data_IF_650223775117
#
_entry.id   IF_650223775117
#
_cell.length_a   1.000
_cell.length_b   1.000
_cell.length_c   1.000
_cell.angle_alpha   90.00
_cell.angle_beta   90.00
_cell.angle_gamma   90.00
#
_symmetry.space_group_name_H-M   'P 1'
#
loop_
_entity.id
_entity.type
_entity.pdbx_description
1 polymer ?
#
# COMPACT_ATOMS: atom_id res chain seq x y z
N UNK A 1 19.43 12.01 -23.05
CA UNK A 1 19.58 10.38 -22.33
C UNK A 1 18.10 9.93 -21.53
N UNK A 2 17.82 9.74 -21.79
CA UNK A 2 16.17 9.03 -21.41
C UNK A 2 17.05 7.69 -20.38
N UNK A 3 17.13 8.35 -19.12
CA UNK A 3 17.45 6.92 -18.27
C UNK A 3 15.67 5.68 -18.70
N UNK A 4 15.70 5.04 -19.59
CA UNK A 4 14.55 3.79 -19.56
C UNK A 4 15.04 3.25 -18.08
N UNK A 5 13.90 3.44 -16.83
CA UNK A 5 14.18 2.47 -15.93
C UNK A 5 14.42 0.79 -16.42
N UNK A 6 15.00 0.45 -15.72
CA UNK A 6 15.16 -1.36 -15.97
C UNK A 6 13.57 -1.75 -15.37
N UNK A 7 13.22 -2.37 -15.97
CA UNK A 7 11.90 -3.05 -15.25
C UNK A 7 12.64 -4.11 -13.66
N UNK A 8 11.28 -2.85 -12.59
CA UNK A 8 11.10 -3.78 -11.17
C UNK A 8 11.68 -5.35 -11.23
N UNK A 9 12.13 -5.97 -10.81
CA UNK A 9 11.71 -7.44 -10.63
C UNK A 9 10.77 -7.38 -9.72
N UNK A 10 9.67 -8.91 -10.38
CA UNK A 10 8.73 -9.37 -9.74
C UNK A 10 8.54 -9.40 -8.32
N UNK A 11 9.81 -10.09 -8.11
CA UNK A 11 10.30 -9.84 -6.36
C UNK A 11 9.99 -8.69 -5.68
N UNK A 12 10.98 -7.67 -6.19
CA UNK A 12 10.83 -6.22 -6.01
C UNK A 12 9.72 -5.91 -5.53
N UNK A 13 8.85 -6.24 -6.95
CA UNK A 13 7.25 -5.62 -6.61
C UNK A 13 6.44 -6.21 -5.63
N UNK A 14 6.38 -7.34 -5.80
CA UNK A 14 5.46 -8.09 -4.28
C UNK A 14 6.43 -7.63 -3.16
N UNK A 15 7.39 -7.42 -2.89
CA UNK A 15 8.29 -6.99 -1.24
C UNK A 15 7.72 -5.93 -1.32
N UNK A 16 7.67 -5.22 -2.00
CA UNK A 16 7.02 -3.54 -1.70
C UNK A 16 5.47 -3.58 -1.37
N UNK A 17 4.71 -4.12 -2.39
CA UNK A 17 3.39 -4.28 -2.58
C UNK A 17 2.55 -5.26 -0.84
N UNK A 18 3.32 -6.18 -0.71
CA UNK A 18 3.28 -7.35 0.34
C UNK A 18 3.77 -6.40 1.88
N UNK A 19 4.74 -5.25 1.99
CA UNK A 19 5.50 -4.89 3.10
C UNK A 19 4.27 -5.03 4.02
N UNK A 20 4.86 -4.92 5.20
CA UNK A 20 4.46 -3.99 6.50
C UNK A 20 4.15 -2.62 6.52
N UNK A 21 2.69 -2.47 7.04
CA UNK A 21 2.33 -1.03 7.25
C UNK A 21 2.76 -0.28 8.06
N UNK A 22 2.36 1.01 8.44
CA UNK A 22 3.01 2.22 9.41
C UNK A 22 1.58 2.64 9.19
N UNK A 23 0.50 2.69 9.74
CA UNK A 23 -0.75 3.87 10.25
C UNK A 23 0.21 5.15 10.24
N UNK A 24 -0.30 6.41 9.97
CA UNK A 24 -0.50 7.56 9.89
C UNK A 24 -1.20 8.49 10.57
N UNK A 25 -1.09 8.96 11.56
CA UNK A 25 -2.19 10.07 12.10
C UNK A 25 -1.92 11.13 12.06
N UNK A 26 -2.10 12.60 11.53
CA UNK A 26 -1.80 13.43 11.66
C UNK A 26 -2.91 14.68 11.99
N UNK A 27 -2.52 15.66 12.92
CA UNK A 27 -3.48 16.74 13.04
C UNK A 27 -3.63 17.44 11.92
N UNK A 28 -4.96 18.09 11.95
CA UNK A 28 -4.98 19.29 10.79
C UNK A 28 -4.06 20.21 10.50
N UNK A 29 -3.79 20.55 11.19
CA UNK A 29 -2.49 21.52 11.13
C UNK A 29 -1.29 20.71 10.30
N UNK A 30 -0.84 19.91 11.06
CA UNK A 30 0.56 18.80 10.47
C UNK A 30 -0.11 18.87 8.88
N UNK A 31 -1.00 18.12 8.42
CA UNK A 31 -1.60 18.10 7.65
C UNK A 31 -1.83 19.01 6.41
N UNK A 32 -1.85 20.87 7.09
CA UNK A 32 -1.90 21.68 6.48
C UNK A 32 -0.34 22.15 6.29
N UNK A 33 0.24 22.22 7.05
CA UNK A 33 2.01 22.59 6.89
C UNK A 33 2.82 21.02 5.58
N UNK A 34 2.26 20.00 5.55
CA UNK A 34 2.21 19.10 4.39
C UNK A 34 1.64 19.51 3.14
N UNK A 35 0.48 19.70 3.03
CA UNK A 35 -0.34 20.19 2.36
C UNK A 35 0.37 21.64 1.11
N UNK A 36 1.16 22.27 1.73
CA UNK A 36 2.32 23.43 1.22
C UNK A 36 2.52 23.10 0.03
N UNK A 37 3.26 21.74 0.03
CA UNK A 37 3.35 21.06 -1.29
C UNK A 37 2.54 19.80 -2.06
N UNK A 38 0.90 19.97 -1.42
CA UNK A 38 0.38 19.64 -2.00
C UNK A 38 0.25 17.89 -1.73
N UNK A 39 0.87 17.19 -0.98
CA UNK A 39 1.29 16.10 -0.36
C UNK A 39 0.27 15.99 0.96
N UNK A 40 -0.28 14.86 1.29
CA UNK A 40 -0.08 14.40 3.26
C UNK A 40 1.27 14.16 3.47
N UNK A 41 1.47 14.19 5.38
CA UNK A 41 2.31 13.58 5.42
C UNK A 41 2.84 11.95 4.71
N UNK A 42 2.09 11.29 5.21
CA UNK A 42 1.82 9.80 4.68
C UNK A 42 2.44 9.65 3.10
N UNK A 43 2.02 10.92 2.49
CA UNK A 43 2.88 10.61 0.54
C UNK A 43 4.32 11.06 0.91
N UNK A 44 4.62 12.22 1.38
CA UNK A 44 6.09 12.97 1.67
C UNK A 44 7.16 11.72 2.46
N UNK A 45 6.56 10.76 3.01
CA UNK A 45 7.27 9.20 3.66
C UNK A 45 7.79 8.58 2.53
N UNK A 46 6.35 8.53 1.62
CA UNK A 46 6.49 7.35 0.41
C UNK A 46 7.94 7.01 -0.18
N UNK A 47 8.89 8.06 -1.02
CA UNK A 47 10.06 7.82 -1.00
C UNK A 47 10.77 6.92 0.30
N UNK A 48 10.68 7.24 1.22
CA UNK A 48 11.79 6.43 2.22
C UNK A 48 10.86 5.42 2.39
N UNK A 49 10.30 4.52 2.00
CA UNK A 49 9.28 3.40 1.95
C UNK A 49 10.31 2.26 2.20
N UNK A 50 11.37 2.10 1.43
CA UNK A 50 12.56 1.13 1.22
C UNK A 50 13.50 1.77 2.52
N UNK A 51 13.95 1.03 3.11
CA UNK A 51 15.46 1.02 4.14
C UNK A 51 16.42 0.39 4.15
N UNK A 52 17.00 1.63 3.03
CA UNK A 52 18.17 1.32 2.34
C UNK A 52 19.46 1.26 3.35
N UNK A 53 20.51 0.25 3.11
CA UNK A 53 21.31 0.23 4.06
C UNK A 53 20.99 -1.00 5.80
N UNK A 54 19.57 -1.15 5.86
CA UNK A 54 19.39 -1.38 6.84
C UNK A 54 19.78 -3.50 6.58
N UNK A 55 19.99 -3.47 7.70
CA UNK A 55 20.81 -4.99 8.09
C UNK A 55 20.27 -5.99 9.27
N UNK A 56 19.49 -6.85 9.66
CA UNK A 56 19.01 -7.57 10.65
C UNK A 56 18.73 -8.79 10.14
N UNK A 57 19.46 -9.77 11.57
CA UNK A 57 18.68 -10.90 11.49
C UNK A 57 17.23 -11.23 12.10
N UNK A 58 16.23 -11.80 11.58
CA UNK A 58 15.51 -12.29 12.17
C UNK A 58 15.32 -13.62 13.07
N UNK A 59 15.34 -13.83 14.17
CA UNK A 59 15.42 -15.04 14.62
C UNK A 59 13.94 -15.51 15.63
N UNK A 60 13.76 -16.73 15.70
CA UNK A 60 13.02 -17.23 17.04
C UNK A 60 12.70 -16.70 18.35
N UNK A 61 12.01 -15.79 19.01
CA UNK A 61 12.69 -15.34 20.45
C UNK A 61 12.89 -16.16 21.11
N UNK A 62 12.34 -17.55 20.89
CA UNK A 62 12.64 -18.76 21.89
C UNK A 62 13.76 -19.41 21.95
N UNK A 63 14.54 -18.93 20.69
CA UNK A 63 15.80 -19.43 20.53
C UNK A 63 15.61 -21.24 21.27
N UNK A 64 14.70 -21.93 21.45
CA UNK A 64 15.00 -23.07 21.14
C UNK A 64 14.66 -23.70 19.67
N UNK A 65 15.62 -24.57 19.37
CA UNK A 65 16.13 -25.86 18.42
C UNK A 65 14.86 -26.54 18.89
N UNK A 66 13.95 -26.53 19.42
CA UNK A 66 12.43 -27.61 19.35
C UNK A 66 12.72 -28.50 17.70
N UNK A 67 13.64 -28.98 17.83
CA UNK A 67 13.27 -30.92 17.20
C UNK A 67 12.47 -31.54 17.06
N UNK A 68 10.90 -30.97 16.73
CA UNK A 68 9.80 -31.53 17.20
C UNK A 68 10.16 -32.63 16.36
N UNK A 69 10.03 -34.16 16.96
CA UNK A 69 9.86 -35.28 16.16
C UNK A 69 8.68 -35.16 15.28
N UNK A 70 8.06 -34.44 14.79
CA UNK A 70 6.78 -34.49 13.81
C UNK A 70 7.55 -32.72 12.92
N UNK A 71 8.51 -32.72 12.56
CA UNK A 71 9.10 -32.50 11.40
C UNK A 71 8.57 -30.44 11.18
N UNK A 72 8.48 -30.04 11.78
CA UNK A 72 8.09 -28.51 12.14
C UNK A 72 9.32 -27.91 11.76
N UNK A 73 9.06 -27.32 10.36
CA UNK A 73 10.23 -26.43 10.73
C UNK A 73 10.62 -24.77 11.61
N UNK A 74 11.61 -25.05 12.47
CA UNK A 74 12.02 -23.95 13.00
C UNK A 74 12.42 -23.30 12.04
N UNK A 75 12.01 -21.81 12.73
CA UNK A 75 12.25 -20.61 11.90
C UNK A 75 13.35 -20.85 11.66
N UNK A 76 14.30 -21.23 10.88
CA UNK A 76 16.19 -20.73 10.65
C UNK A 76 16.70 -19.14 10.80
N UNK A 77 17.09 -18.74 11.52
CA UNK A 77 17.49 -17.40 11.72
C UNK A 77 17.59 -16.91 10.01
N UNK A 78 16.71 -15.60 9.75
CA UNK A 78 16.54 -14.87 8.03
C UNK A 78 16.87 -13.79 8.43
N UNK A 79 18.20 -13.86 7.63
CA UNK A 79 18.59 -12.07 6.96
C UNK A 79 17.59 -11.36 6.57
N UNK A 80 17.42 -10.22 7.12
CA UNK A 80 16.46 -9.05 6.34
C UNK A 80 17.63 -7.76 6.18
N UNK A 81 17.77 -7.57 4.38
CA UNK A 81 18.04 -6.12 3.89
C UNK A 81 17.33 -5.65 3.23
N UNK A 82 17.22 -3.96 3.42
CA UNK A 82 16.38 -3.24 2.54
C UNK A 82 14.95 -3.31 2.83
N UNK A 83 14.43 -3.51 4.07
CA UNK A 83 12.89 -4.20 3.83
C UNK A 83 12.10 -2.96 3.48
N UNK A 84 10.88 -3.39 2.91
CA UNK A 84 9.81 -2.03 2.72
C UNK A 84 8.84 -1.83 3.88
N UNK A 85 8.13 -0.82 3.68
CA UNK A 85 7.29 -0.94 4.77
C UNK A 85 6.11 0.38 4.26
N UNK A 86 5.15 0.26 3.95
CA UNK A 86 4.14 1.46 3.40
C UNK A 86 3.83 2.46 4.74
N UNK A 87 3.42 3.26 4.52
CA UNK A 87 3.06 4.76 5.30
C UNK A 87 1.45 4.61 4.87
N UNK A 88 0.18 4.40 5.68
CA UNK A 88 -1.09 4.36 5.46
C UNK A 88 -1.38 5.39 6.04
N UNK A 89 -1.96 6.73 5.42
CA UNK A 89 -3.17 7.16 6.10
C UNK A 89 -4.36 6.54 6.75
N UNK A 90 -5.02 7.63 7.86
CA UNK A 90 -5.94 6.76 8.59
C UNK A 90 -7.68 7.19 7.70
N UNK A 91 -7.37 7.88 6.64
CA UNK A 91 -8.71 8.24 6.19
C UNK A 91 -8.64 6.54 4.44
N UNK A 92 -7.58 5.89 4.57
CA UNK A 92 -7.38 4.68 3.52
C UNK A 92 -7.98 3.53 3.73
N UNK A 93 -8.90 3.57 2.64
CA UNK A 93 -9.95 2.74 2.06
C UNK A 93 -9.24 1.71 1.39
N UNK A 94 -9.86 0.34 1.41
CA UNK A 94 -10.10 -0.69 0.22
C UNK A 94 -11.89 -0.36 0.24
N UNK A 95 -12.24 -0.15 -1.37
CA UNK A 95 -13.32 -0.31 -1.74
C UNK A 95 -14.10 -1.40 -0.99
N UNK A 96 -15.34 -0.95 -0.14
CA UNK A 96 -15.97 -1.92 0.64
C UNK A 96 -16.90 -2.98 -0.19
N UNK A 97 -17.00 -2.41 -1.66
CA UNK A 97 -18.00 -3.42 -2.84
C UNK A 97 -16.95 -4.08 -3.41
N UNK A 98 -17.16 -5.55 -3.27
CA UNK A 98 -15.99 -6.18 -5.09
C UNK A 98 -16.64 -5.70 -6.16
N UNK A 99 -18.20 -5.55 -6.15
CA UNK A 99 -18.15 -4.99 -7.83
C UNK A 99 -17.72 -3.64 -8.09
N UNK A 100 -17.28 -2.84 -7.13
CA UNK A 100 -16.62 -1.29 -7.34
C UNK A 100 -15.17 -2.01 -8.06
N UNK A 101 -14.44 -2.67 -6.79
CA UNK A 101 -13.01 -2.84 -7.43
C UNK A 101 -12.88 -3.57 -8.92
N UNK A 102 -13.76 -4.27 -9.14
CA UNK A 102 -13.55 -5.19 -10.64
C UNK A 102 -13.90 -3.79 -11.77
N UNK A 103 -14.96 -2.70 -11.70
CA UNK A 103 -15.34 -1.76 -12.06
C UNK A 103 -14.27 -1.22 -12.47
N UNK A 104 -13.50 -0.68 -11.22
CA UNK A 104 -12.07 -0.07 -11.59
C UNK A 104 -10.90 -0.67 -12.60
N UNK A 105 -10.45 -2.15 -12.04
CA UNK A 105 -9.77 -2.85 -12.93
C UNK A 105 -10.42 -3.13 -14.23
N UNK A 106 -11.66 -3.39 -14.51
CA UNK A 106 -12.00 -3.36 -15.79
C UNK A 106 -12.14 -1.89 -16.58
N UNK A 107 -11.88 -1.05 -16.17
CA UNK A 107 -11.47 0.33 -16.19
C UNK A 107 -10.19 1.23 -16.79
N UNK A 108 -9.05 0.62 -15.79
CA UNK A 108 -7.95 0.66 -15.77
C UNK A 108 -7.79 0.00 -17.27
N UNK A 109 -8.40 -1.25 -17.36
CA UNK A 109 -7.96 -1.83 -18.85
C UNK A 109 -8.06 -1.00 -20.02
N UNK A 110 -9.22 -0.88 -19.93
CA UNK A 110 -9.77 0.05 -21.06
C UNK A 110 -8.64 1.04 -21.30
N UNK A 111 -9.05 2.03 -20.23
CA UNK A 111 -7.86 3.21 -20.15
C UNK A 111 -6.55 2.86 -21.01
N UNK A 112 -6.32 2.05 -20.57
CA UNK A 112 -4.74 2.03 -21.05
C UNK A 112 -4.70 0.95 -22.37
N UNK A 113 -5.61 0.22 -22.43
CA UNK A 113 -5.78 -0.32 -23.99
C UNK A 113 -6.27 0.50 -25.27
N UNK A 114 -7.10 1.17 -24.49
CA UNK A 114 -6.84 2.57 -25.66
C UNK A 114 -5.80 3.60 -25.96
N UNK A 115 -5.29 4.20 -24.82
CA UNK A 115 -4.52 4.35 -24.95
C UNK A 115 -3.04 3.81 -25.95
N UNK A 116 -2.79 2.42 -25.74
CA UNK A 116 -1.92 1.98 -26.70
C UNK A 116 -2.74 1.99 -28.29
N UNK A 117 -4.22 2.04 -28.16
CA UNK A 117 -4.36 2.07 -29.77
C UNK A 117 -4.46 3.45 -30.62
N UNK A 118 -4.22 4.28 -29.49
CA UNK A 118 -4.64 5.90 -30.18
C UNK A 118 -2.72 6.30 -30.35
N UNK A 119 -1.78 5.75 -30.08
CA UNK A 119 -0.40 5.76 -30.05
C UNK A 119 -0.74 5.57 -31.34
N UNK A 120 0.27 6.51 -31.85
CA UNK A 120 0.77 5.95 -33.17
C UNK A 120 1.69 5.61 -33.90
N UNK A 121 2.52 5.17 -32.71
CA UNK A 121 3.37 4.45 -32.87
C UNK A 121 3.04 2.63 -32.95
N UNK A 122 2.50 2.17 -34.11
CA UNK A 122 1.89 1.19 -35.16
C UNK A 122 3.48 0.17 -34.75
N UNK A 123 4.22 0.42 -34.19
CA UNK A 123 5.99 -0.45 -34.87
C UNK A 123 5.90 -1.56 -33.65
N UNK A 124 5.25 -1.03 -32.27
CA UNK A 124 5.31 -2.11 -31.20
C UNK A 124 4.16 -3.31 -31.29
N UNK A 125 3.78 -3.91 -32.74
CA UNK A 125 2.79 -5.10 -32.51
C UNK A 125 3.00 -5.87 -33.09
N UNK A 126 3.19 -7.47 -32.31
CA UNK A 126 3.70 -8.60 -32.87
C UNK A 126 2.39 -9.23 -34.12
N UNK A 127 3.22 -9.84 -35.28
CA UNK A 127 2.06 -10.15 -35.66
C UNK A 127 2.08 -11.89 -36.11
N UNK A 128 1.29 -12.13 -35.77
CA UNK A 128 1.18 -13.74 -36.16
C UNK A 128 0.33 -14.63 -37.23
N UNK A 129 0.62 -14.97 -38.22
CA UNK A 129 -0.14 -15.70 -39.38
C UNK A 129 -0.14 -17.10 -38.64
N UNK A 130 -1.72 -17.16 -38.67
CA UNK A 130 -2.78 -18.53 -37.94
C UNK A 130 -3.06 -19.22 -39.16
N UNK A 131 -2.60 -20.42 -39.36
CA UNK A 131 -3.31 -21.09 -39.74
C UNK A 131 -4.55 -22.57 -38.86
N UNK A 132 -5.45 -22.08 -39.68
CA UNK A 132 -6.75 -22.71 -38.88
C UNK A 132 -6.61 -24.33 -39.47
N UNK A 133 -6.83 -25.20 -38.03
CA UNK A 133 -7.21 -26.86 -38.76
C UNK A 133 -8.43 -27.05 -39.73
N UNK A 134 -9.07 -26.05 -39.87
CA UNK A 134 -10.18 -26.04 -40.81
C UNK A 134 -10.88 -25.76 -41.87
N UNK A 135 -9.66 -24.45 -41.76
CA UNK A 135 -9.90 -23.48 -42.83
C UNK A 135 -8.58 -23.49 -43.80
N UNK A 136 -8.30 -23.16 -45.34
CA UNK A 136 -7.62 -23.07 -46.07
C UNK A 136 -7.24 -21.70 -46.14
N UNK A 137 -7.40 -20.58 -45.53
CA UNK A 137 -6.88 -19.15 -45.25
C UNK A 137 -6.25 -18.93 -43.90
N UNK A 138 -4.88 -18.57 -44.47
CA UNK A 138 -4.26 -17.98 -43.35
C UNK A 138 -5.22 -16.69 -43.00
N UNK A 139 -5.15 -16.23 -41.64
CA UNK A 139 -5.46 -15.02 -40.93
C UNK A 139 -4.17 -14.54 -39.89
N UNK A 140 -4.09 -13.44 -40.26
CA UNK A 140 -2.98 -12.45 -39.60
C UNK A 140 -3.64 -11.90 -38.36
N UNK A 141 -3.21 -12.51 -36.75
CA UNK A 141 -3.41 -11.56 -35.31
C UNK A 141 -2.43 -10.71 -35.49
N UNK A 142 -2.44 -9.80 -34.92
CA UNK A 142 -1.55 -8.62 -34.84
C UNK A 142 -2.05 -7.90 -32.89
N UNK A 143 -0.74 -8.48 -32.07
CA UNK A 143 -1.12 -8.24 -30.77
C UNK A 143 -0.20 -7.23 -30.79
N UNK A 144 -0.61 -6.20 -29.69
CA UNK A 144 0.37 -5.47 -29.12
C UNK A 144 1.86 -6.20 -28.46
N UNK A 145 3.10 -5.68 -28.47
CA UNK A 145 4.43 -6.05 -28.08
C UNK A 145 3.93 -5.94 -26.48
N UNK A 146 3.97 -4.74 -26.02
CA UNK A 146 3.44 -4.85 -24.78
C UNK A 146 2.25 -4.61 -23.96
N UNK A 147 2.17 -4.98 -22.46
CA UNK A 147 0.85 -5.09 -21.97
C UNK A 147 0.97 -4.01 -21.06
N UNK A 148 0.70 -2.53 -21.23
CA UNK A 148 0.72 -1.57 -20.17
C UNK A 148 -0.72 -1.56 -18.99
N UNK A 149 -1.65 -1.97 -19.91
CA UNK A 149 -2.93 -2.61 -18.96
C UNK A 149 -2.79 -3.63 -17.74
N UNK A 150 -1.68 -4.44 -17.95
CA UNK A 150 -1.27 -5.27 -17.02
C UNK A 150 -0.88 -4.93 -15.96
N UNK A 151 0.04 -3.42 -15.96
CA UNK A 151 0.88 -2.93 -14.75
C UNK A 151 -0.27 -1.96 -14.52
N UNK A 152 -1.26 -1.25 -14.93
CA UNK A 152 -2.19 -0.83 -13.89
C UNK A 152 -3.07 -1.65 -13.19
N UNK A 153 -3.73 -3.03 -13.92
CA UNK A 153 -4.47 -3.56 -13.40
C UNK A 153 -3.71 -4.54 -12.26
N UNK A 154 -2.24 -5.05 -12.06
CA UNK A 154 -1.91 -5.30 -11.35
C UNK A 154 -1.77 -4.60 -10.05
N UNK A 155 -1.48 -3.18 -10.41
CA UNK A 155 -0.96 -2.43 -9.49
C UNK A 155 -2.80 -1.73 -8.53
N UNK A 156 -3.50 -2.04 -9.25
CA UNK A 156 -4.85 -1.89 -8.59
C UNK A 156 -5.67 -3.04 -8.06
N UNK A 157 -4.89 -4.35 -8.32
CA UNK A 157 -5.44 -5.68 -7.91
C UNK A 157 -4.94 -5.30 -6.89
N UNK A 158 -3.48 -5.62 -6.55
CA UNK A 158 -2.72 -5.38 -5.09
C UNK A 158 -3.11 -4.29 -4.04
N UNK A 159 -3.79 -3.49 -4.74
CA UNK A 159 -4.57 -2.48 -3.91
C UNK A 159 -5.38 -2.97 -3.56
N UNK A 160 -6.76 -3.09 -3.90
CA UNK A 160 -7.91 -3.89 -3.41
C UNK A 160 -8.14 -5.20 -3.06
N UNK A 161 -7.07 -6.30 -3.10
CA UNK A 161 -7.00 -7.64 -2.02
C UNK A 161 -7.16 -7.21 -0.88
N UNK A 162 -8.19 -7.47 -0.70
CA UNK A 162 -8.74 -7.20 1.20
C UNK A 162 -7.39 -8.24 1.99
N UNK A 163 -6.49 -7.70 2.95
CA UNK A 163 -5.70 -8.65 3.49
C UNK A 163 -6.71 -9.98 4.20
N UNK A 164 -6.75 -10.96 3.71
CA UNK A 164 -7.17 -11.99 5.04
C UNK A 164 -6.50 -12.17 6.45
N UNK A 165 -7.67 -12.89 6.69
CA UNK A 165 -7.36 -13.25 8.05
C UNK A 165 -5.82 -14.13 8.62
N UNK A 166 -5.58 -14.87 7.39
CA UNK A 166 -4.50 -15.91 8.28
C UNK A 166 -2.91 -15.57 7.55
N UNK A 167 -3.02 -14.20 6.77
CA UNK A 167 -2.07 -13.92 6.13
C UNK A 167 -2.10 -12.81 6.82
N UNK A 168 -0.40 -11.91 7.14
CA UNK A 168 0.39 -11.30 7.77
C UNK A 168 0.99 -10.20 6.99
N UNK A 169 0.14 -9.75 5.72
CA UNK A 169 0.50 -9.04 5.18
C UNK A 169 -0.24 -7.49 4.92
N UNK A 170 0.14 -6.91 5.04
CA UNK A 170 -0.49 -5.15 5.27
C UNK A 170 -1.22 -5.13 6.23
N UNK A 171 -0.59 -5.96 7.66
CA UNK A 171 -1.05 -5.24 8.75
C UNK A 171 -0.02 -4.57 9.64
N UNK A 172 -0.62 -3.57 10.26
CA UNK A 172 0.42 -2.15 10.96
C UNK A 172 0.37 -2.88 12.20
N UNK A 173 1.99 -2.84 11.66
CA UNK A 173 3.03 -2.64 12.71
C UNK A 173 3.31 -2.02 14.05
N UNK A 174 3.10 -0.49 13.17
CA UNK A 174 3.51 0.35 14.20
C UNK A 174 2.61 2.06 13.51
N UNK A 175 2.56 2.68 14.38
CA UNK A 175 1.66 4.02 14.40
C UNK A 175 2.54 5.75 14.40
N UNK A 176 2.46 6.48 13.56
CA UNK A 176 3.21 7.75 13.24
C UNK A 176 2.07 8.56 13.96
N UNK A 177 1.98 9.15 14.77
CA UNK A 177 1.46 10.86 15.35
C UNK A 177 2.09 11.55 15.16
N UNK A 178 1.38 12.63 14.49
CA UNK A 178 2.06 13.78 14.01
C UNK A 178 1.20 14.88 14.26
N UNK A 179 2.50 16.09 15.09
CA UNK A 179 1.48 17.30 15.06
C UNK A 179 2.57 18.63 14.76
N UNK A 180 1.49 19.83 14.01
CA UNK A 180 2.71 20.72 14.24
C UNK A 180 3.01 21.00 15.14
N UNK A 181 4.63 22.21 14.97
CA UNK A 181 4.92 22.38 16.20
C UNK A 181 4.15 24.11 16.54
N UNK A 182 3.44 24.33 15.36
CA UNK A 182 2.64 25.61 15.49
C UNK A 182 1.14 25.32 15.98
N UNK A 183 1.18 24.15 16.80
CA UNK A 183 -0.37 23.50 17.38
C UNK A 183 -0.23 24.27 18.79
N UNK A 184 -1.11 25.16 19.24
CA UNK A 184 -1.28 25.32 20.80
C UNK A 184 -1.02 25.07 21.51
N UNK A 185 -1.96 23.20 21.47
CA UNK A 185 -1.54 22.24 22.79
C UNK A 185 -1.30 20.68 21.98
N UNK A 186 -0.14 20.68 21.51
CA UNK A 186 0.31 20.04 21.07
C UNK A 186 0.59 18.37 21.14
N UNK A 187 0.73 18.12 23.18
CA UNK A 187 0.92 17.25 23.73
C UNK A 187 -0.92 17.09 23.93
N UNK A 188 -1.75 17.65 24.55
CA UNK A 188 -2.63 17.16 24.22
C UNK A 188 -3.79 16.63 22.97
N UNK A 189 -2.93 16.98 21.59
CA UNK A 189 -3.39 16.76 20.05
C UNK A 189 -2.79 15.43 19.66
N UNK A 190 -1.84 14.92 20.43
CA UNK A 190 -1.42 13.74 20.24
C UNK A 190 -1.94 12.84 21.51
N UNK A 191 -2.39 12.97 23.01
CA UNK A 191 -3.52 12.19 23.23
C UNK A 191 -4.55 11.63 22.60
N UNK A 192 -5.36 12.95 22.05
CA UNK A 192 -6.69 12.58 20.92
C UNK A 192 -6.42 11.41 20.26
N UNK A 193 -5.46 11.82 19.14
CA UNK A 193 -4.69 11.08 18.16
C UNK A 193 -4.41 9.20 18.53
N UNK A 194 -3.74 9.41 19.77
CA UNK A 194 -3.71 8.15 20.45
C UNK A 194 -4.78 7.40 21.06
N UNK A 195 -5.78 8.15 21.59
CA UNK A 195 -7.17 7.49 21.95
C UNK A 195 -7.77 7.10 20.67
N UNK A 196 -7.86 8.07 19.57
CA UNK A 196 -8.33 7.59 18.26
C UNK A 196 -7.79 5.96 17.65
N UNK A 197 -6.90 6.07 18.17
CA UNK A 197 -5.94 4.99 17.31
C UNK A 197 -6.18 3.59 18.10
N UNK A 198 -6.32 4.03 19.21
CA UNK A 198 -7.19 2.97 20.34
C UNK A 198 -8.55 2.68 20.33
N UNK A 199 -9.39 3.46 19.72
CA UNK A 199 -11.27 3.07 19.44
C UNK A 199 -10.95 2.01 18.29
N UNK A 200 -10.09 2.86 16.67
CA UNK A 200 -9.97 1.98 15.50
C UNK A 200 -9.44 0.58 15.72
N UNK A 201 -8.84 0.33 16.75
CA UNK A 201 -8.37 -1.18 16.81
C UNK A 201 -9.18 -2.32 17.66
N UNK A 202 -9.67 -1.60 19.00
CA UNK A 202 -10.11 -2.22 19.87
C UNK A 202 -11.94 -2.22 20.06
N UNK A 203 -12.18 -1.10 19.57
CA UNK A 203 -13.52 -0.79 19.65
C UNK A 203 -14.42 -1.12 18.08
N UNK A 204 -13.65 -0.61 17.43
CA UNK A 204 -14.43 -0.50 15.52
C UNK A 204 -14.36 -2.00 15.14
N UNK A 205 -15.12 -2.32 14.30
CA UNK A 205 -14.92 -4.00 14.06
C UNK A 205 -14.12 -3.22 12.65
N UNK A 206 -13.41 -5.02 12.59
CA UNK A 206 -12.37 -4.75 11.47
C UNK A 206 -13.20 -4.60 9.84
N UNK A 207 -14.37 -4.60 9.81
CA UNK A 207 -14.97 -4.58 8.77
C UNK A 207 -15.37 -2.99 8.60
N UNK A 208 -15.53 -2.33 9.74
CA UNK A 208 -15.46 -0.86 9.34
C UNK A 208 -14.41 0.01 8.89
N UNK A 209 -13.41 -0.70 9.17
CA UNK A 209 -12.00 0.15 9.39
C UNK A 209 -11.06 -0.37 7.66
N UNK A 210 -11.11 -1.51 7.75
CA UNK A 210 -10.19 -2.31 6.35
C UNK A 210 -8.72 -2.42 7.45
N UNK A 211 -8.74 -1.71 8.42
CA UNK A 211 -7.38 -2.13 9.10
C UNK A 211 -7.41 -3.32 9.98
N UNK A 212 -5.85 -4.10 9.37
CA UNK A 212 -5.54 -5.21 10.09
C UNK A 212 -4.62 -4.77 11.09
N UNK A 213 -4.32 -4.96 12.27
CA UNK A 213 -3.37 -4.98 13.42
C UNK A 213 -2.33 -6.06 13.74
N UNK A 214 -1.53 -6.10 13.52
CA UNK A 214 -0.57 -7.38 13.67
C UNK A 214 -0.27 -7.78 15.21
N UNK A 215 -0.72 -6.71 16.10
CA UNK A 215 -0.72 -6.83 17.42
C UNK A 215 -1.19 -5.95 17.94
N UNK A 216 -2.01 -6.40 19.24
CA UNK A 216 -2.83 -5.72 20.77
C UNK A 216 -2.11 -4.16 20.73
N UNK A 217 -0.57 -4.60 21.04
CA UNK A 217 -0.07 -3.64 21.27
C UNK A 217 1.19 -3.38 20.51
N UNK A 218 0.82 -2.26 19.43
CA UNK A 218 1.55 -1.63 18.21
C UNK A 218 2.96 -0.50 19.03
N UNK A 219 3.90 -0.39 18.17
CA UNK A 219 4.85 0.47 18.36
C UNK A 219 4.30 1.97 18.04
N UNK A 220 4.31 2.65 19.07
CA UNK A 220 3.79 4.49 18.88
C UNK A 220 4.99 5.04 18.38
N UNK A 221 5.06 5.82 17.77
CA UNK A 221 6.04 7.21 17.85
C UNK A 221 5.49 8.00 17.49
N UNK A 222 5.85 9.31 17.97
CA UNK A 222 5.67 10.87 18.04
C UNK A 222 6.07 11.58 17.58
N UNK A 223 5.77 12.42 16.26
CA UNK A 223 6.55 13.56 15.36
C UNK A 223 6.08 14.39 15.75
N UNK A 224 7.21 15.99 15.94
CA UNK A 224 6.58 17.02 15.78
C UNK A 224 6.87 17.84 14.44
N UNK A 225 5.95 18.09 13.91
CA UNK A 225 6.75 18.97 12.75
C UNK A 225 6.75 19.83 12.75
N UNK A 226 7.88 20.04 12.41
CA UNK A 226 8.37 22.15 12.01
C UNK A 226 8.18 22.60 10.70
N UNK A 227 7.28 23.75 10.52
CA UNK A 227 7.47 24.70 9.29
C UNK A 227 8.21 25.56 9.60
N UNK A 228 9.59 25.62 8.17
CA UNK A 228 10.53 26.59 8.57
C UNK A 228 10.09 27.92 7.58
N UNK A 229 8.50 27.87 6.77
CA UNK A 229 8.43 28.67 6.47
C UNK A 229 7.08 29.52 7.27
N UNK A 230 7.16 29.01 8.66
CA UNK A 230 6.29 29.55 9.90
C UNK A 230 6.84 31.01 10.30
N UNK A 231 5.93 31.91 11.42
CA UNK A 231 6.69 32.33 12.43
C UNK A 231 7.05 32.39 13.40
N UNK A 232 6.65 30.55 13.87
CA UNK A 232 7.42 29.71 15.27
C UNK A 232 8.94 29.54 14.71
N UNK A 233 9.43 30.19 15.93
CA UNK A 233 10.97 30.34 16.04
C UNK A 233 10.96 28.49 16.08
N UNK A 234 12.36 27.69 15.16
CA UNK A 234 13.19 26.78 15.74
C UNK A 234 13.19 26.38 16.77
N UNK A 235 14.01 27.43 17.73
CA UNK A 235 14.01 27.46 19.01
C UNK A 235 12.62 26.97 20.14
N UNK A 236 11.21 27.39 19.41
CA UNK A 236 9.80 26.97 20.24
C UNK A 236 9.67 25.86 19.91
N UNK A 237 9.85 25.56 18.73
CA UNK A 237 9.64 24.30 18.24
C UNK A 237 10.46 22.97 18.64
N UNK A 238 11.97 23.58 19.19
CA UNK A 238 12.72 22.26 19.93
C UNK A 238 12.59 22.15 21.43
N UNK A 239 12.02 23.14 21.69
CA UNK A 239 11.29 23.60 23.20
C UNK A 239 10.12 22.48 23.87
N UNK A 240 9.08 22.33 22.71
CA UNK A 240 7.80 21.88 22.35
C UNK A 240 7.95 20.32 22.62
N UNK A 241 9.28 20.08 21.58
CA UNK A 241 9.96 18.74 21.37
C UNK A 241 10.58 17.99 22.24
N UNK A 242 11.29 19.05 23.60
CA UNK A 242 11.87 18.06 24.39
C UNK A 242 10.77 17.95 25.46
N UNK A 243 9.65 19.26 25.37
CA UNK A 243 8.63 18.61 26.71
C UNK A 243 7.69 17.36 25.96
N UNK A 244 7.42 17.29 24.81
CA UNK A 244 6.84 15.77 24.36
C UNK A 244 7.74 14.75 24.28
N UNK A 245 9.32 14.82 24.57
CA UNK A 245 10.05 14.11 24.72
C UNK A 245 10.11 13.67 26.29
N UNK A 246 9.80 14.73 27.24
CA UNK A 246 9.69 14.38 28.66
C UNK A 246 8.73 13.17 29.02
N UNK A 247 7.65 13.85 27.94
CA UNK A 247 6.21 12.88 28.34
C UNK A 247 6.40 11.39 27.77
N UNK A 248 7.13 11.28 26.79
CA UNK A 248 6.87 9.88 25.91
C UNK A 248 8.40 9.45 26.44
N UNK A 249 8.53 8.38 25.85
CA UNK A 249 10.12 7.93 25.49
C UNK A 249 11.12 8.39 24.52
N UNK A 250 12.44 9.26 24.94
CA UNK A 250 13.13 10.15 24.05
C UNK A 250 13.42 8.68 22.37
N UNK A 251 13.31 7.83 22.66
CA UNK A 251 13.84 6.91 20.96
C UNK A 251 12.24 6.97 20.51
N UNK A 252 11.36 7.43 20.83
CA UNK A 252 10.17 7.04 20.19
C UNK A 252 9.62 9.01 19.58
N UNK A 253 10.61 9.73 19.90
CA UNK A 253 10.06 10.90 19.64
C UNK A 253 11.47 11.60 18.21
N UNK A 254 10.29 12.01 17.75
CA UNK A 254 11.19 12.76 16.37
C UNK A 254 10.43 14.58 16.19
N UNK A 255 11.47 14.99 15.58
CA UNK A 255 11.35 16.50 14.92
C UNK A 255 11.75 16.43 13.56
N UNK A 256 10.67 16.75 12.63
CA UNK A 256 11.24 16.71 11.25
C UNK A 256 10.65 18.36 11.40
N UNK A 257 11.96 18.75 10.51
CA UNK A 257 11.59 20.08 9.92
C UNK A 257 11.33 19.99 7.89
N UNK A 258 10.46 20.91 7.58
CA UNK A 258 9.74 21.12 6.18
C UNK A 258 9.81 22.44 5.38
N UNK A 259 9.46 22.53 4.85
CA UNK A 259 9.63 24.34 3.52
C UNK A 259 10.32 24.91 4.06
N UNK A 260 11.42 24.57 3.68
CA UNK A 260 12.90 25.13 3.90
C UNK A 260 12.61 25.99 2.37
N UNK A 261 12.89 27.79 2.87
CA UNK A 261 12.13 28.86 2.38
C UNK A 261 13.09 28.02 0.27
N UNK A 262 12.02 28.59 -0.43
CA UNK A 262 12.15 28.34 -2.13
C UNK A 262 13.52 28.86 -2.45
N UNK A 263 14.45 28.76 -3.18
CA UNK A 263 16.07 29.32 -3.39
C UNK A 263 15.37 30.33 -4.29
N UNK A 264 16.41 31.34 -3.87
CA UNK A 264 15.67 33.03 -4.49
C UNK A 264 15.64 32.61 -6.41
N UNK A 265 14.18 33.15 -6.68
CA UNK A 265 13.39 33.54 -7.60
C UNK A 265 14.46 32.90 -9.17
N UNK A 266 14.88 31.83 -9.29
CA UNK A 266 15.30 31.53 -10.28
C UNK A 266 15.61 30.05 -10.54
N UNK A 267 14.44 29.78 -11.57
CA UNK A 267 14.15 28.55 -12.07
C UNK A 267 12.98 27.26 -11.53
N UNK A 268 11.94 26.71 -12.50
CA UNK A 268 10.96 26.44 -11.71
C UNK A 268 11.73 24.95 -11.00
N UNK A 269 10.67 24.52 -9.93
CA UNK A 269 10.52 23.70 -8.86
C UNK A 269 11.54 22.50 -10.19
N UNK A 270 12.93 21.38 -9.56
CA UNK A 270 13.90 21.44 -10.29
C UNK A 270 13.13 19.90 -10.69
N UNK A 271 13.06 19.75 -12.12
CA UNK A 271 12.04 18.68 -12.40
C UNK A 271 12.26 17.15 -11.90
N UNK A 272 13.62 17.33 -10.90
CA UNK A 272 13.91 15.79 -10.27
C UNK A 272 13.40 15.64 -9.17
N UNK A 273 12.62 16.38 -8.40
CA UNK A 273 11.87 16.33 -7.52
C UNK A 273 10.70 15.66 -7.69
N UNK A 274 10.03 16.40 -8.24
CA UNK A 274 8.65 16.55 -9.38
C UNK A 274 8.67 14.77 -9.86
N UNK A 275 9.77 14.29 -10.48
CA UNK A 275 10.10 12.57 -10.67
C UNK A 275 10.56 12.04 -9.63
N UNK A 276 11.26 12.13 -8.43
CA UNK A 276 11.29 11.67 -7.68
C UNK A 276 9.96 11.33 -6.68
N UNK A 277 8.89 12.05 -6.43
CA UNK A 277 7.31 11.56 -6.04
C UNK A 277 6.60 10.76 -6.72
N UNK A 278 6.30 11.10 -8.09
CA UNK A 278 5.67 10.91 -8.91
C UNK A 278 5.03 9.45 -9.15
N UNK A 279 6.38 8.27 -9.28
CA UNK A 279 6.04 7.14 -9.51
C UNK A 279 5.03 6.82 -7.91
N UNK A 280 4.81 7.18 -6.65
CA UNK A 280 4.31 7.08 -5.44
C UNK A 280 3.21 7.93 -5.65
N UNK A 281 3.25 9.15 -5.87
CA UNK A 281 1.59 9.72 -6.16
C UNK A 281 0.87 9.21 -6.89
N UNK A 282 1.02 8.72 -8.18
CA UNK A 282 0.55 7.80 -9.35
C UNK A 282 -0.41 6.78 -8.04
N UNK A 283 0.81 5.89 -7.89
CA UNK A 283 -0.06 4.56 -7.10
C UNK A 283 -0.92 4.87 -6.04
N UNK A 284 -0.88 6.28 -5.12
CA UNK A 284 -1.68 7.08 -4.16
C UNK A 284 -2.73 6.91 -4.89
N UNK A 285 -2.74 8.11 -5.36
CA UNK A 285 -3.98 8.49 -6.33
C UNK A 285 -4.77 7.83 -6.63
N UNK A 286 -4.41 6.74 -7.68
CA UNK A 286 -5.39 5.73 -8.07
C UNK A 286 -5.61 5.13 -7.42
N UNK A 287 -5.62 4.95 -5.79
CA UNK A 287 -5.85 4.07 -5.13
C UNK A 287 -7.00 5.38 -3.67
N UNK A 288 -6.57 6.08 -3.85
CA UNK A 288 -7.52 7.25 -3.27
C UNK A 288 -8.54 7.90 -3.85
N UNK A 289 -8.85 7.90 -5.83
CA UNK A 289 -9.45 7.92 -6.47
C UNK A 289 -11.20 6.89 -6.30
N UNK A 290 -10.53 5.50 -6.54
CA UNK A 290 -10.92 4.39 -6.15
C UNK A 290 -11.58 4.34 -4.45
N UNK A 291 -11.07 4.88 -3.34
CA UNK A 291 -12.04 5.02 -2.38
C UNK A 291 -12.79 5.78 -2.02
N UNK A 292 -12.71 7.08 -2.95
CA UNK A 292 -13.19 8.25 -3.06
C UNK A 292 -15.18 7.58 -3.54
N UNK A 293 -15.03 7.40 -4.74
CA UNK A 293 -16.22 6.90 -5.34
C UNK A 293 -16.78 5.08 -4.86
N UNK A 294 -15.87 5.09 -3.81
CA UNK A 294 -16.79 3.85 -3.30
C UNK A 294 -17.81 4.19 -2.28
N UNK A 295 -17.10 5.33 -1.49
CA UNK A 295 -17.49 6.23 -0.07
C UNK A 295 -19.10 6.59 -1.09
N UNK A 296 -19.11 7.12 -2.17
CA UNK A 296 -20.29 8.30 -3.03
C UNK A 296 -21.34 7.49 -3.86
N UNK A 297 -21.39 6.02 -3.69
CA UNK A 297 -22.28 4.99 -4.24
C UNK A 297 -23.59 5.05 -3.75
N UNK A 298 -24.50 5.63 -3.95
CA UNK A 298 -26.17 5.16 -3.56
C UNK A 298 -26.13 6.11 -4.74
N UNK A 299 -26.09 5.49 -6.03
CA UNK A 299 -26.77 5.05 -7.31
C UNK A 299 -26.59 3.39 -8.24
N UNK A 300 -27.70 2.97 -8.46
CA UNK A 300 -27.91 2.16 -9.55
C UNK A 300 -27.30 2.32 -10.38
N UNK A 301 -26.73 0.96 -11.54
CA UNK A 301 -26.65 0.49 -12.01
C UNK A 301 -25.50 -0.71 -12.33
N UNK A 302 -26.64 -1.87 -13.18
CA UNK A 302 -26.49 -3.67 -13.64
C UNK A 302 -25.17 -3.36 -14.18
N UNK A 303 -24.51 -4.06 -13.61
CA UNK A 303 -23.20 -5.17 -14.59
C UNK A 303 -23.44 -6.58 -14.31
N UNK A 304 -22.74 -7.02 -15.86
CA UNK A 304 -23.44 -8.45 -15.64
C UNK A 304 -22.87 -9.71 -14.83
N UNK A 305 -23.88 -10.36 -14.51
CA UNK A 305 -23.71 -11.71 -13.88
C UNK A 305 -22.46 -12.47 -14.33
N UNK A 306 -21.51 -12.92 -13.67
CA UNK A 306 -20.63 -14.09 -13.77
C UNK A 306 -21.21 -15.37 -14.07
N UNK A 307 -21.13 -16.52 -14.84
CA UNK A 307 -21.99 -17.17 -14.62
C UNK A 307 -22.43 -18.17 -13.76
N UNK A 308 -22.70 -18.11 -13.42
CA UNK A 308 -23.36 -18.84 -11.61
C UNK A 308 -23.26 -21.04 -12.63
N UNK A 309 -21.65 -21.52 -12.05
CA UNK A 309 -22.58 -23.11 -11.97
C UNK A 309 -23.74 -23.43 -11.56
N UNK A 310 -24.70 -23.63 -12.27
CA UNK A 310 -26.05 -23.83 -12.07
C UNK A 310 -25.82 -25.71 -11.09
N UNK A 311 -26.14 -25.48 -9.69
CA UNK A 311 -25.93 -27.12 -9.14
C UNK A 311 -27.46 -27.66 -9.24
N UNK A 312 -27.55 -29.00 -10.68
CA UNK A 312 -28.37 -29.69 -10.82
C UNK A 312 -28.58 -30.70 -9.75
N UNK A 313 -29.15 -31.05 -8.72
CA UNK A 313 -28.85 -32.04 -7.88
C UNK A 313 -29.54 -33.52 -8.42
N UNK A 314 -29.09 -34.54 -7.81
CA UNK A 314 -29.62 -35.89 -7.80
C UNK A 314 -28.85 -37.02 -6.85
N UNK A 315 -29.47 -37.10 -6.26
CA UNK A 315 -29.44 -38.95 -5.82
C UNK A 315 -28.18 -39.13 -4.87
N UNK A 316 -28.98 -39.36 -2.67
CA UNK A 316 -28.36 -39.92 -2.14
C UNK A 316 -27.55 -41.16 -2.64
N UNK A 317 -26.15 -41.35 -2.46
CA UNK A 317 -25.74 -43.07 -2.18
C UNK A 317 -24.35 -42.45 -1.60
N UNK A 318 -24.02 -43.50 -0.59
CA UNK A 318 -23.57 -43.52 0.57
C UNK A 318 -21.83 -44.07 -0.18
N UNK A 319 -21.12 -43.54 0.86
CA UNK A 319 -19.41 -43.55 0.70
C UNK A 319 -19.20 -45.31 0.68
N UNK A 320 -18.59 -45.75 -0.34
CA UNK A 320 -17.82 -47.04 -0.21
C UNK A 320 -16.46 -47.08 0.97
N UNK A 321 -16.03 -47.85 1.28
CA UNK A 321 -15.09 -47.48 2.65
C UNK A 321 -13.78 -48.20 1.94
N UNK A 322 -12.53 -47.39 2.03
CA UNK A 322 -11.56 -48.02 1.68
C UNK A 322 -11.01 -49.50 1.82
N UNK A 323 -10.45 -50.13 0.73
CA UNK A 323 -10.49 -51.64 0.54
C UNK A 323 -8.65 -51.28 1.54
N UNK A 324 -8.67 -52.45 1.94
CA UNK A 324 -7.25 -52.44 2.71
C UNK A 324 -6.25 -53.33 2.25
N UNK A 325 -5.20 -53.09 1.64
CA UNK A 325 -4.19 -54.04 0.85
C UNK A 325 -4.05 -54.75 2.10
N UNK A 326 -3.51 -56.12 1.38
CA UNK A 326 -3.38 -57.35 2.02
C UNK A 326 -1.99 -57.64 2.66
N UNK A 327 -1.70 -57.87 3.52
CA UNK A 327 -0.04 -58.76 4.11
C UNK A 327 0.17 -59.73 3.44
N UNK A 328 1.36 -59.87 2.92
CA UNK A 328 2.36 -61.27 2.90
C UNK A 328 2.44 -61.47 4.44
#
# INVERSE_FOLDING_TARGET
>A
MEKVSLPESHRAFLLRRLSPCVLVMASADADAVCLKNNLTFAELLQPFSQMLGFEAMLADPTSTEHRSSTGGSSLKSTRVTDPWVQFIDQHWRIPPEQHLGSKFLSEVVAERCQNVVNSSHNADRISMTILPPSSTEPYTVSIPSTTPWYDGWKDLLFQFIPPADHEFQRHMLAVLFVVSSSHPDAYNQLMQLTTMQNELQHTLSPSATHLKWFSPSLLKHFVVLHDLSSEVEMSTAQSLYDHIKSQFSATMCHLITLNEAPPPETEATPPALTSFFEPFIASHMLASRASAAAGSGADSTSSPITPMMTDSGLGSTSFPSAVREGTE
#
